data_IF_439413560145
#
_entry.id   IF_439413560145
#
_cell.length_a   1.000
_cell.length_b   1.000
_cell.length_c   1.000
_cell.angle_alpha   90.00
_cell.angle_beta   90.00
_cell.angle_gamma   90.00
#
_symmetry.space_group_name_H-M   'P 1'
#
loop_
_entity.id
_entity.type
_entity.pdbx_description
1 polymer ?
#
# COMPACT_ATOMS: atom_id res chain seq x y z
N UNK A 1 -109.29 1.89 -23.19
CA UNK A 1 -109.09 1.00 -21.80
C UNK A 1 -108.44 0.41 -22.65
N UNK A 2 -106.75 0.38 -22.08
CA UNK A 2 -105.76 1.14 -21.49
C UNK A 2 -104.14 1.17 -22.17
N UNK A 3 -103.85 2.37 -22.04
CA UNK A 3 -102.12 3.19 -21.48
C UNK A 3 -101.74 2.44 -22.10
N UNK A 4 -100.67 3.14 -23.11
CA UNK A 4 -99.09 3.52 -22.89
C UNK A 4 -98.22 2.46 -22.63
N UNK A 5 -97.22 2.29 -23.66
CA UNK A 5 -95.66 2.76 -23.49
C UNK A 5 -94.99 1.81 -24.39
N UNK A 6 -94.05 2.83 -25.21
CA UNK A 6 -92.78 2.28 -26.20
C UNK A 6 -91.56 1.66 -25.72
N UNK A 7 -91.32 0.86 -27.02
CA UNK A 7 -89.68 -0.22 -26.86
C UNK A 7 -89.07 0.92 -26.88
N UNK A 8 -87.39 1.25 -26.00
CA UNK A 8 -86.86 1.22 -26.33
C UNK A 8 -85.89 0.58 -26.49
N UNK A 9 -84.70 1.06 -27.34
CA UNK A 9 -83.21 -0.19 -27.60
C UNK A 9 -82.80 -0.27 -26.78
N UNK A 10 -81.89 -1.63 -26.12
CA UNK A 10 -81.24 -1.70 -25.18
C UNK A 10 -79.71 -1.87 -25.83
N UNK A 11 -78.80 -0.50 -25.48
CA UNK A 11 -77.31 -0.56 -25.91
C UNK A 11 -76.73 -1.34 -25.06
N UNK A 12 -76.05 -2.04 -26.44
CA UNK A 12 -74.85 -3.53 -25.34
C UNK A 12 -73.66 -2.06 -24.61
N UNK A 13 -73.60 -2.45 -23.16
CA UNK A 13 -72.57 -1.96 -22.92
C UNK A 13 -71.08 -3.17 -22.73
N UNK A 14 -70.65 -3.05 -23.73
CA UNK A 14 -69.17 -3.96 -23.59
C UNK A 14 -68.16 -3.53 -22.51
N UNK A 15 -68.29 -4.19 -21.41
CA UNK A 15 -67.11 -3.82 -20.47
C UNK A 15 -66.44 -4.35 -20.40
N UNK A 16 -64.96 -4.10 -21.52
CA UNK A 16 -63.59 -4.48 -21.19
C UNK A 16 -62.52 -4.11 -19.99
N UNK A 17 -62.63 -5.44 -19.03
CA UNK A 17 -62.22 -5.83 -18.21
C UNK A 17 -60.68 -5.21 -18.32
N UNK A 18 -59.96 -4.63 -18.27
CA UNK A 18 -58.06 -4.37 -18.80
C UNK A 18 -57.50 -4.96 -17.38
N UNK A 19 -57.35 -5.94 -16.98
CA UNK A 19 -56.68 -6.66 -16.11
C UNK A 19 -54.95 -5.98 -16.16
N UNK A 20 -54.96 -5.11 -15.42
CA UNK A 20 -53.71 -4.82 -15.35
C UNK A 20 -52.66 -5.49 -14.63
N UNK A 21 -52.30 -6.36 -14.77
CA UNK A 21 -50.71 -7.46 -14.35
C UNK A 21 -49.75 -6.12 -13.93
N UNK A 22 -49.50 -5.83 -13.00
CA UNK A 22 -48.32 -5.42 -12.54
C UNK A 22 -47.27 -6.13 -12.37
N UNK A 23 -46.36 -6.48 -13.46
CA UNK A 23 -45.25 -6.70 -13.28
C UNK A 23 -44.24 -6.60 -11.99
N UNK A 24 -44.54 -7.65 -11.19
CA UNK A 24 -42.87 -7.16 -10.41
C UNK A 24 -41.77 -7.47 -11.02
N UNK A 25 -40.72 -6.64 -10.85
CA UNK A 25 -39.43 -6.98 -11.42
C UNK A 25 -39.41 -8.03 -10.70
N UNK A 26 -39.48 -9.33 -11.44
CA UNK A 26 -38.42 -10.46 -10.64
C UNK A 26 -37.02 -9.90 -10.78
N UNK A 27 -36.47 -9.68 -9.20
CA UNK A 27 -35.16 -9.77 -9.12
C UNK A 27 -34.84 -11.13 -9.40
N UNK A 28 -34.20 -11.09 -10.02
CA UNK A 28 -32.94 -12.47 -10.94
C UNK A 28 -32.77 -12.56 -9.62
N UNK A 29 -32.90 -13.87 -9.03
CA UNK A 29 -32.24 -14.54 -7.57
C UNK A 29 -31.13 -15.50 -9.19
N UNK A 30 -30.30 -15.02 -9.62
CA UNK A 30 -29.41 -15.71 -10.24
C UNK A 30 -28.26 -15.61 -9.13
N UNK A 31 -28.04 -16.93 -8.89
CA UNK A 31 -26.81 -17.48 -7.89
C UNK A 31 -25.40 -16.24 -7.55
N UNK A 32 -25.50 -15.96 -6.11
CA UNK A 32 -24.70 -15.04 -5.93
C UNK A 32 -23.55 -15.73 -4.52
N UNK A 33 -22.70 -16.50 -5.33
CA UNK A 33 -21.86 -17.28 -4.56
C UNK A 33 -20.87 -15.91 -4.14
N UNK A 34 -21.13 -14.82 -3.25
CA UNK A 34 -20.37 -13.97 -3.25
C UNK A 34 -20.80 -12.57 -2.66
N UNK A 35 -20.20 -11.40 -2.20
CA UNK A 35 -20.45 -10.22 -1.96
C UNK A 35 -20.07 -9.39 -2.49
N UNK A 36 -20.85 -8.20 -2.63
CA UNK A 36 -20.28 -7.01 -3.71
C UNK A 36 -20.32 -5.85 -2.90
N UNK A 37 -19.67 -4.51 -3.58
CA UNK A 37 -19.09 -3.43 -3.47
C UNK A 37 -20.39 -2.53 -2.20
N UNK A 38 -21.91 -2.57 -2.67
CA UNK A 38 -22.50 -2.47 -1.66
C UNK A 38 -22.60 -3.33 -0.40
N UNK A 39 -22.08 -4.44 -0.45
CA UNK A 39 -22.36 -5.46 0.88
C UNK A 39 -21.14 -4.49 1.39
N UNK A 40 -19.74 -3.97 1.45
CA UNK A 40 -18.41 -3.81 1.94
C UNK A 40 -18.88 -2.21 2.23
N UNK A 41 -19.81 -1.79 1.67
CA UNK A 41 -20.29 -0.29 2.37
C UNK A 41 -21.03 -0.33 3.51
N UNK A 42 -22.29 -1.21 2.75
CA UNK A 42 -23.31 -1.78 4.26
C UNK A 42 -22.68 -2.08 5.13
N UNK A 43 -21.87 -2.59 5.24
CA UNK A 43 -21.42 -4.23 6.20
C UNK A 43 -20.67 -3.23 7.58
N UNK A 44 -21.17 -3.76 8.97
CA UNK A 44 -20.72 -2.62 10.27
C UNK A 44 -20.63 -4.48 11.28
N UNK A 45 -19.75 -3.88 11.73
CA UNK A 45 -19.29 -4.57 13.00
C UNK A 45 -20.76 -4.99 13.77
N UNK A 46 -20.80 -6.25 14.13
CA UNK A 46 -21.91 -6.60 14.73
C UNK A 46 -21.87 -7.28 16.03
N UNK A 47 -20.56 -7.39 16.42
CA UNK A 47 -19.69 -8.15 17.80
C UNK A 47 -19.17 -9.91 17.24
N UNK A 48 -17.97 -10.13 17.91
CA UNK A 48 -17.23 -10.85 17.80
C UNK A 48 -16.04 -10.89 16.81
N UNK A 49 -14.78 -11.42 16.83
CA UNK A 49 -13.82 -11.27 15.89
C UNK A 49 -14.13 -11.10 14.01
N UNK A 50 -13.07 -10.98 13.53
CA UNK A 50 -13.50 -10.75 12.03
C UNK A 50 -14.13 -12.11 11.47
N UNK A 51 -15.01 -12.08 10.75
CA UNK A 51 -15.52 -13.58 10.37
C UNK A 51 -14.53 -14.47 9.31
N UNK A 52 -14.40 -15.51 9.33
CA UNK A 52 -13.64 -16.66 9.09
C UNK A 52 -13.85 -16.68 7.10
N UNK A 53 -13.01 -16.57 6.26
CA UNK A 53 -13.46 -16.87 4.94
C UNK A 53 -13.05 -15.35 4.59
N UNK A 54 -13.81 -14.99 3.34
CA UNK A 54 -13.68 -13.25 2.89
C UNK A 54 -14.95 -13.53 3.11
N UNK A 55 -15.34 -11.51 3.10
CA UNK A 55 -16.45 -11.02 3.40
C UNK A 55 -16.19 -9.67 3.75
N UNK A 56 -17.72 -8.86 3.38
CA UNK A 56 -17.83 -7.29 3.35
C UNK A 56 -16.92 -6.72 4.19
N UNK A 57 -16.97 -7.00 5.75
CA UNK A 57 -16.73 -6.58 7.05
C UNK A 57 -15.29 -6.51 7.05
N UNK A 58 -14.80 -7.72 6.22
CA UNK A 58 -13.09 -8.00 6.53
C UNK A 58 -12.76 -7.14 5.66
N UNK A 59 -13.20 -6.85 3.98
CA UNK A 59 -12.63 -5.78 2.93
C UNK A 59 -12.63 -4.27 3.77
N UNK A 60 -13.92 -4.47 4.08
CA UNK A 60 -14.17 -2.72 4.48
C UNK A 60 -12.84 -2.08 6.07
N UNK A 61 -12.80 -3.12 6.91
CA UNK A 61 -11.73 -3.11 8.14
C UNK A 61 -10.04 -3.16 7.22
N UNK A 62 -10.25 -3.62 6.23
CA UNK A 62 -8.67 -3.36 5.22
C UNK A 62 -8.74 -2.57 5.00
N UNK A 63 -9.97 -1.86 4.24
CA UNK A 63 -10.39 -0.42 3.47
C UNK A 63 -9.68 0.18 4.45
N UNK A 64 -10.16 0.10 5.28
CA UNK A 64 -10.18 1.49 6.98
C UNK A 64 -8.59 1.51 7.98
N UNK A 65 -7.99 0.32 7.64
CA UNK A 65 -6.76 -0.15 7.91
C UNK A 65 -5.24 0.23 6.99
N UNK A 66 -5.85 0.58 6.21
CA UNK A 66 -4.76 1.13 4.89
C UNK A 66 -4.85 2.76 4.83
N UNK A 67 -6.42 3.17 5.00
CA UNK A 67 -6.85 4.63 4.91
C UNK A 67 -5.98 4.99 6.63
N UNK A 68 -5.27 4.25 7.43
CA UNK A 68 -5.55 4.93 8.86
C UNK A 68 -3.66 5.11 8.90
N UNK A 69 -3.09 4.74 7.79
CA UNK A 69 -1.79 4.23 7.54
C UNK A 69 -1.14 3.10 8.23
N UNK A 70 -2.05 2.28 8.58
CA UNK A 70 -1.51 1.01 8.92
C UNK A 70 -2.05 0.15 7.95
N UNK A 71 -0.97 -0.42 7.04
CA UNK A 71 -1.29 -0.67 5.66
C UNK A 71 -1.34 -2.56 6.17
N UNK A 72 -2.87 -3.06 5.75
CA UNK A 72 -2.96 -4.54 5.83
C UNK A 72 -2.13 -5.25 4.56
N UNK A 73 -1.19 -4.41 3.27
CA UNK A 73 -0.87 -5.41 2.59
C UNK A 73 -2.16 -5.09 1.69
N UNK A 74 -2.16 -5.97 0.79
CA UNK A 74 -3.13 -6.35 -0.15
C UNK A 74 -4.38 -6.55 0.58
N UNK A 75 -5.39 -5.73 -0.08
CA UNK A 75 -6.82 -5.85 0.12
C UNK A 75 -7.41 -6.85 -0.68
N UNK A 76 -7.93 -8.06 -0.34
CA UNK A 76 -8.30 -8.99 -0.41
C UNK A 76 -9.76 -10.00 -0.19
N UNK A 77 -10.36 -8.77 0.76
CA UNK A 77 -11.42 -9.55 1.81
C UNK A 77 -11.37 -10.58 3.13
N UNK A 78 -9.94 -11.30 2.89
CA UNK A 78 -10.04 -12.84 3.17
C UNK A 78 -9.47 -12.30 4.76
N UNK A 79 -10.40 -12.87 5.92
CA UNK A 79 -9.41 -12.96 7.15
C UNK A 79 -7.87 -13.74 7.08
N UNK A 80 -6.97 -13.75 7.41
CA UNK A 80 -5.67 -14.13 7.48
C UNK A 80 -4.56 -13.73 8.10
N UNK A 81 -3.73 -14.01 7.96
CA UNK A 81 -2.19 -13.44 8.94
C UNK A 81 -1.63 -11.71 8.73
N UNK A 82 -1.94 -11.79 7.50
CA UNK A 82 -1.85 -10.09 7.09
C UNK A 82 -2.81 -9.13 7.82
N UNK A 83 -4.22 -9.53 7.67
CA UNK A 83 -5.48 -8.65 8.44
C UNK A 83 -4.97 -8.93 10.09
N UNK A 84 -5.05 -9.74 10.80
CA UNK A 84 -4.50 -9.70 12.06
C UNK A 84 -3.13 -8.73 12.22
N UNK A 85 -2.03 -9.02 11.69
CA UNK A 85 -0.87 -8.64 11.54
C UNK A 85 -1.19 -6.87 11.47
N UNK A 86 -2.02 -6.62 10.98
CA UNK A 86 -2.02 -5.12 10.25
C UNK A 86 -3.40 -4.78 12.14
N UNK A 87 -4.18 -5.38 12.33
CA UNK A 87 -4.87 -5.22 13.71
C UNK A 87 -4.05 -4.60 14.81
N UNK A 88 -2.87 -5.86 15.20
CA UNK A 88 -1.99 -5.67 15.96
C UNK A 88 -1.33 -4.29 15.75
N UNK A 89 -1.12 -4.27 14.61
CA UNK A 89 0.04 -3.15 14.29
C UNK A 89 -1.20 -1.61 14.71
N UNK A 90 -2.21 -1.63 14.45
CA UNK A 90 -3.47 -0.80 14.78
C UNK A 90 -3.54 -0.50 16.02
N UNK A 91 -4.02 -1.91 16.93
CA UNK A 91 -4.42 -1.69 18.67
C UNK A 91 -2.70 -1.16 18.88
N UNK A 92 -1.54 -1.31 18.79
CA UNK A 92 -0.38 -0.93 19.08
C UNK A 92 -0.51 0.63 18.77
N UNK A 93 -0.74 1.17 17.97
CA UNK A 93 -0.35 3.03 17.44
C UNK A 93 -1.94 3.39 18.14
N UNK A 94 -2.81 2.93 18.90
CA UNK A 94 -4.20 3.22 19.31
C UNK A 94 -4.07 3.33 21.15
N UNK A 95 -2.69 2.48 21.05
CA UNK A 95 -2.65 2.00 22.61
C UNK A 95 -3.52 1.29 22.90
N UNK A 96 -4.35 0.25 21.90
CA UNK A 96 -4.76 -0.80 22.76
C UNK A 96 -4.22 -2.05 23.10
N UNK A 97 -4.55 -2.63 24.02
CA UNK A 97 -4.30 -4.46 24.04
C UNK A 97 -4.22 -5.04 22.84
N UNK A 98 -2.86 -5.62 22.33
CA UNK A 98 -2.16 -6.08 21.02
C UNK A 98 -2.98 -7.56 21.16
N UNK A 99 -4.00 -8.02 20.65
CA UNK A 99 -4.63 -8.98 20.40
C UNK A 99 -4.58 -9.48 19.38
N UNK A 100 -4.86 -8.35 18.36
CA UNK A 100 -5.25 -8.51 16.72
C UNK A 100 -6.59 -9.06 16.23
N UNK A 101 -7.53 -8.66 17.45
CA UNK A 101 -8.93 -9.27 17.11
C UNK A 101 -9.39 -8.27 16.84
N UNK A 102 -10.47 -7.85 16.03
CA UNK A 102 -11.78 -7.36 15.92
C UNK A 102 -12.45 -7.12 16.83
N UNK A 103 -12.68 -5.71 17.54
CA UNK A 103 -13.38 -5.77 18.95
C UNK A 103 -14.04 -3.99 18.54
N UNK A 104 -14.72 -4.01 19.56
CA UNK A 104 -15.74 -2.26 19.53
C UNK A 104 -15.02 -1.31 19.67
N UNK A 105 -14.14 -1.74 20.25
CA UNK A 105 -13.08 -0.14 20.42
C UNK A 105 -11.96 -0.23 19.19
N UNK A 106 -11.31 -1.46 18.79
CA UNK A 106 -10.67 -1.42 17.43
C UNK A 106 -11.84 -0.66 16.34
N UNK A 107 -13.16 -1.07 16.25
CA UNK A 107 -14.01 -0.59 15.45
C UNK A 107 -14.32 0.81 15.38
N UNK A 108 -14.38 1.42 16.99
CA UNK A 108 -14.85 2.54 17.11
C UNK A 108 -13.79 3.17 16.69
N UNK A 109 -12.40 3.35 16.55
CA UNK A 109 -11.49 3.85 16.88
C UNK A 109 -10.92 4.13 14.54
N UNK A 110 -11.42 2.99 14.14
CA UNK A 110 -11.56 2.97 12.87
C UNK A 110 -12.46 3.97 11.70
N UNK A 111 -14.18 4.01 12.53
CA UNK A 111 -14.68 4.90 12.23
C UNK A 111 -15.05 6.11 11.52
N UNK A 112 -13.22 7.24 12.13
CA UNK A 112 -13.36 7.99 11.42
C UNK A 112 -12.40 7.79 9.87
N UNK A 113 -12.06 6.93 9.42
CA UNK A 113 -11.24 6.46 7.99
C UNK A 113 -12.43 5.83 7.24
N UNK A 114 -13.76 5.83 7.54
CA UNK A 114 -15.13 5.27 7.22
C UNK A 114 -15.64 6.52 6.74
N UNK A 115 -15.22 7.85 6.52
CA UNK A 115 -15.82 9.07 6.06
C UNK A 115 -16.20 9.56 5.02
N UNK A 116 -15.58 8.73 3.66
CA UNK A 116 -15.72 8.45 2.38
C UNK A 116 -16.11 7.24 1.98
N UNK A 117 -16.82 6.58 1.22
CA UNK A 117 -17.29 5.54 0.42
C UNK A 117 -15.93 4.78 0.23
N UNK A 118 -15.93 3.67 0.75
CA UNK A 118 -14.93 2.61 0.99
C UNK A 118 -14.72 2.24 -0.63
N UNK A 119 -15.74 1.93 -1.41
CA UNK A 119 -15.26 1.45 -3.00
C UNK A 119 -15.95 2.94 -4.11
N UNK A 120 -15.09 2.37 -5.10
CA UNK A 120 -15.16 3.67 -6.21
C UNK A 120 -15.99 3.01 -7.96
N UNK A 121 -16.70 3.60 -8.40
CA UNK A 121 -16.73 3.62 -9.85
C UNK A 121 -14.86 3.81 -10.44
N UNK A 122 -14.46 3.13 -11.16
CA UNK A 122 -13.13 3.22 -12.00
C UNK A 122 -13.96 2.70 -13.69
N UNK A 123 -13.39 3.49 -14.28
CA UNK A 123 -13.48 3.49 -15.93
C UNK A 123 -11.61 3.32 -16.31
N UNK A 124 -11.61 2.15 -16.61
CA UNK A 124 -10.28 1.80 -17.09
C UNK A 124 -9.98 2.37 -18.05
N UNK A 125 -8.92 3.14 -18.31
CA UNK A 125 -8.59 3.94 -19.30
C UNK A 125 -7.76 3.09 -20.49
N UNK A 126 -7.58 3.96 -21.92
CA UNK A 126 -6.51 3.44 -22.56
C UNK A 126 -4.51 2.75 -21.93
N UNK A 127 -4.68 4.23 -21.41
CA UNK A 127 -3.30 4.13 -20.25
C UNK A 127 -3.17 2.79 -19.81
N UNK A 128 -3.87 2.26 -19.08
CA UNK A 128 -3.85 1.13 -18.30
C UNK A 128 -4.02 -0.04 -19.15
N UNK A 129 -4.26 -0.18 -20.05
CA UNK A 129 -3.97 -1.24 -21.14
C UNK A 129 -2.73 -1.27 -21.81
N UNK A 130 -1.68 0.11 -21.57
CA UNK A 130 -0.30 0.31 -22.60
C UNK A 130 0.61 -0.28 -21.32
N UNK A 131 1.82 -0.19 -22.07
CA UNK A 131 3.18 -0.97 -21.26
C UNK A 131 2.74 -2.78 -21.19
N UNK A 132 2.21 -3.26 -21.24
CA UNK A 132 2.14 -4.47 -20.81
C UNK A 132 3.42 -5.38 -21.34
N UNK A 133 3.71 -6.32 -20.39
CA UNK A 133 4.12 -7.22 -21.01
C UNK A 133 3.94 -8.79 -20.70
N UNK A 134 3.87 -9.38 -22.31
CA UNK A 134 3.07 -10.78 -21.72
C UNK A 134 3.38 -11.78 -20.66
N UNK A 135 4.75 -11.76 -20.31
CA UNK A 135 5.08 -12.30 -19.23
C UNK A 135 6.53 -12.15 -18.25
N UNK A 136 6.63 -12.28 -17.50
CA UNK A 136 8.02 -12.39 -16.56
C UNK A 136 8.70 -13.59 -16.80
N UNK A 137 10.16 -13.35 -17.05
CA UNK A 137 10.63 -14.38 -16.87
C UNK A 137 11.70 -14.77 -15.93
N UNK A 138 11.75 -15.86 -15.94
CA UNK A 138 12.75 -16.44 -14.22
C UNK A 138 14.19 -16.25 -14.59
N UNK A 139 14.66 -16.72 -15.32
CA UNK A 139 16.09 -16.53 -15.71
C UNK A 139 16.32 -14.61 -15.49
N UNK A 140 17.86 -14.78 -15.24
CA UNK A 140 18.12 -13.54 -15.13
C UNK A 140 18.92 -12.74 -15.95
N UNK A 141 19.33 -13.75 -17.22
CA UNK A 141 19.77 -13.34 -18.79
C UNK A 141 18.38 -12.65 -19.58
N UNK A 142 17.57 -13.47 -19.34
CA UNK A 142 16.40 -13.18 -20.39
C UNK A 142 15.78 -11.81 -19.25
N UNK A 143 15.43 -11.91 -18.19
CA UNK A 143 15.01 -10.69 -17.55
C UNK A 143 16.07 -9.24 -17.91
N UNK A 144 17.52 -9.43 -18.51
CA UNK A 144 18.36 -8.46 -18.76
C UNK A 144 17.74 -8.23 -19.75
N UNK A 145 17.57 -8.98 -21.26
CA UNK A 145 16.51 -8.75 -22.30
C UNK A 145 15.37 -7.84 -22.76
N UNK A 146 15.05 -7.62 -21.35
CA UNK A 146 13.63 -7.07 -21.98
C UNK A 146 13.35 -5.37 -21.75
N UNK A 147 12.63 -5.21 -22.21
CA UNK A 147 12.77 -3.93 -22.65
C UNK A 147 12.09 -2.69 -21.08
N UNK A 148 12.04 -3.73 -20.26
CA UNK A 148 10.86 -3.04 -18.82
C UNK A 148 10.43 -4.78 -18.24
N UNK A 149 11.07 -4.39 -16.62
CA UNK A 149 9.78 -5.28 -15.73
C UNK A 149 8.77 -4.70 -15.56
N UNK A 150 7.77 -4.57 -16.64
CA UNK A 150 6.54 -4.28 -16.52
C UNK A 150 5.71 -4.75 -16.02
N UNK A 151 3.97 -4.41 -15.82
CA UNK A 151 2.82 -5.21 -15.45
C UNK A 151 2.78 -6.01 -16.60
N UNK A 152 2.15 -7.35 -15.89
CA UNK A 152 1.55 -8.54 -16.83
C UNK A 152 0.01 -8.34 -17.51
N UNK A 153 -0.42 -7.64 -16.61
CA UNK A 153 -1.90 -7.51 -16.97
C UNK A 153 -2.81 -6.18 -16.88
N UNK A 154 -4.36 -5.97 -17.40
CA UNK A 154 -4.64 -4.57 -16.32
C UNK A 154 -5.24 -4.47 -15.14
N UNK A 155 -4.98 -6.23 -14.86
CA UNK A 155 -5.71 -6.72 -13.14
C UNK A 155 -4.77 -5.65 -12.23
N UNK A 156 -3.60 -6.21 -12.64
CA UNK A 156 -2.30 -6.14 -11.90
C UNK A 156 -1.91 -4.77 -11.84
N UNK A 157 -1.86 -3.86 -12.67
CA UNK A 157 -1.39 -2.82 -12.88
C UNK A 157 -2.60 -1.76 -11.95
N UNK A 158 -3.89 -2.23 -11.71
CA UNK A 158 -5.21 -1.64 -10.91
C UNK A 158 -4.97 -2.15 -9.64
N UNK A 159 -4.86 -3.44 -9.43
CA UNK A 159 -4.29 -4.10 -8.62
C UNK A 159 -3.20 -3.25 -7.36
N UNK A 160 -1.95 -3.07 -7.68
CA UNK A 160 -0.98 -1.78 -7.53
C UNK A 160 -1.44 -0.61 -7.40
N UNK A 161 -2.08 0.31 -8.18
CA UNK A 161 -3.24 1.44 -7.80
C UNK A 161 -3.81 1.23 -6.76
N UNK A 162 -5.26 0.62 -6.21
CA UNK A 162 -6.01 0.41 -5.76
C UNK A 162 -5.33 -0.14 -4.21
N UNK A 163 -4.61 -0.81 -3.98
CA UNK A 163 -3.76 -1.56 -3.05
C UNK A 163 -4.92 -3.28 -3.29
N UNK A 164 -5.28 -3.61 -4.25
CA UNK A 164 -5.84 -4.58 -4.43
C UNK A 164 -5.51 -6.06 -4.61
N UNK A 165 -6.21 -6.80 -4.31
CA UNK A 165 -5.95 -8.33 -5.08
C UNK A 165 -6.37 -8.80 -6.45
N UNK A 166 -5.51 -9.31 -7.34
CA UNK A 166 -6.34 -8.89 -8.98
C UNK A 166 -7.41 -9.77 -8.84
N UNK A 167 -7.79 -11.08 -8.03
CA UNK A 167 -9.08 -11.63 -8.26
C UNK A 167 -9.82 -10.90 -7.15
N UNK A 168 -9.48 -10.18 -6.24
CA UNK A 168 -10.42 -9.56 -5.47
C UNK A 168 -11.05 -8.40 -6.47
N UNK A 169 -9.94 -7.87 -7.13
CA UNK A 169 -10.95 -6.29 -8.64
C UNK A 169 -12.20 -7.75 -9.57
N UNK A 170 -11.63 -8.93 -9.91
CA UNK A 170 -12.29 -9.73 -10.80
C UNK A 170 -13.68 -9.99 -9.69
N UNK A 171 -13.50 -10.19 -8.35
CA UNK A 171 -14.30 -10.56 -7.50
C UNK A 171 -15.47 -9.58 -7.48
N UNK A 172 -15.34 -8.67 -7.22
CA UNK A 172 -15.99 -7.62 -7.26
C UNK A 172 -17.07 -6.99 -8.34
N UNK A 173 -16.46 -7.39 -9.79
CA UNK A 173 -16.46 -7.24 -11.00
C UNK A 173 -17.00 -8.41 -11.87
N UNK A 174 -18.46 -9.22 -11.68
CA UNK A 174 -18.60 -10.19 -12.08
C UNK A 174 -18.78 -10.64 -13.61
N UNK A 175 -18.21 -10.84 -14.23
CA UNK A 175 -18.62 -10.92 -15.66
C UNK A 175 -18.37 -9.43 -16.72
N UNK A 176 -17.46 -8.46 -15.87
CA UNK A 176 -16.99 -7.62 -16.59
C UNK A 176 -15.66 -8.05 -16.99
N UNK A 177 -15.17 -7.28 -18.48
CA UNK A 177 -14.00 -7.98 -18.92
C UNK A 177 -12.84 -6.43 -18.36
N UNK A 178 -11.41 -6.80 -17.78
CA UNK A 178 -11.32 -5.65 -17.23
C UNK A 178 -9.71 -5.02 -18.34
N UNK A 179 -10.55 -4.37 -19.51
CA UNK A 179 -10.25 -3.29 -20.98
C UNK A 179 -10.68 -2.13 -20.58
N UNK A 180 -10.28 -1.33 -21.45
CA UNK A 180 -10.46 0.01 -21.52
C UNK A 180 -11.73 0.28 -21.93
N UNK A 181 -12.45 1.22 -21.68
CA UNK A 181 -14.23 1.35 -21.86
C UNK A 181 -14.64 0.95 -20.71
N UNK A 182 -14.91 -0.44 -20.08
CA UNK A 182 -15.58 -0.55 -19.26
C UNK A 182 -14.90 0.22 -17.58
N UNK A 183 -16.67 0.09 -17.09
CA UNK A 183 -16.34 1.04 -15.32
C UNK A 183 -16.42 -0.14 -14.98
N UNK A 184 -15.29 -0.31 -13.57
CA UNK A 184 -15.48 -1.58 -12.37
C UNK A 184 -15.70 -0.87 -11.39
N UNK A 185 -15.97 -1.35 -10.30
CA UNK A 185 -16.05 -1.42 -8.77
C UNK A 185 -14.62 -1.57 -8.32
N UNK A 186 -13.88 -0.51 -7.71
CA UNK A 186 -12.57 -0.77 -6.99
C UNK A 186 -13.12 -0.06 -5.40
N UNK A 187 -11.58 -0.32 -4.41
CA UNK A 187 -11.56 -0.01 -3.33
C UNK A 187 -11.25 1.26 -3.79
N UNK A 188 -11.56 2.41 -2.95
CA UNK A 188 -10.88 3.26 -2.56
C UNK A 188 -9.83 3.66 -1.58
N UNK A 189 -8.46 3.52 -1.78
CA UNK A 189 -7.19 3.00 -0.75
C UNK A 189 -6.91 4.73 -0.06
N UNK A 190 -6.02 4.69 0.70
CA UNK A 190 -5.56 6.03 0.93
C UNK A 190 -4.54 6.82 0.16
N UNK A 191 -4.54 7.87 0.39
CA UNK A 191 -4.02 8.95 -0.10
C UNK A 191 -2.51 9.22 0.49
N UNK A 192 -1.50 8.89 -0.51
CA UNK A 192 0.15 8.98 0.00
C UNK A 192 0.18 9.89 1.05
N UNK A 193 0.69 9.47 2.38
CA UNK A 193 0.72 10.07 3.60
C UNK A 193 2.57 10.88 3.30
N UNK A 194 2.50 11.98 3.60
CA UNK A 194 3.68 13.01 2.84
C UNK A 194 4.56 12.97 4.19
N UNK A 195 4.25 13.32 5.45
CA UNK A 195 4.82 13.86 6.82
C UNK A 195 6.06 12.95 6.86
N UNK A 196 7.37 13.73 7.05
CA UNK A 196 8.92 12.93 7.04
C UNK A 196 8.93 12.69 8.25
N UNK A 197 9.31 11.84 8.09
CA UNK A 197 10.27 10.46 9.37
C UNK A 197 11.40 10.63 9.48
N UNK A 198 11.48 10.45 10.61
CA UNK A 198 12.76 10.70 11.56
C UNK A 198 14.04 9.13 11.35
N UNK A 199 12.86 8.36 12.16
CA UNK A 199 13.31 6.72 12.80
C UNK A 199 12.11 5.82 11.66
N UNK A 200 12.59 4.80 11.26
CA UNK A 200 12.22 3.96 10.92
C UNK A 200 12.41 2.34 11.52
N UNK A 201 11.15 2.03 12.13
CA UNK A 201 12.00 0.61 13.17
C UNK A 201 11.17 -0.79 12.06
N UNK A 202 12.48 -1.68 11.60
CA UNK A 202 12.20 -2.87 11.41
C UNK A 202 11.94 -4.25 12.45
N UNK A 203 10.67 -4.54 12.25
CA UNK A 203 10.68 -5.69 13.24
C UNK A 203 10.22 -6.74 12.35
N UNK A 204 11.25 -7.49 12.76
CA UNK A 204 11.80 -9.19 12.41
C UNK A 204 10.62 -10.65 12.70
N UNK A 205 10.01 -9.84 14.22
CA UNK A 205 9.26 -11.13 14.96
C UNK A 205 8.09 -11.12 14.09
N UNK A 206 7.57 -9.86 14.04
CA UNK A 206 6.06 -9.65 13.76
C UNK A 206 5.74 -9.02 11.63
N UNK A 207 6.89 -9.30 11.36
CA UNK A 207 7.33 -8.99 9.54
C UNK A 207 6.86 -7.56 9.44
N UNK A 208 7.09 -6.27 10.66
CA UNK A 208 6.29 -5.35 10.33
C UNK A 208 7.75 -3.82 9.87
N UNK A 209 7.33 -2.83 9.50
CA UNK A 209 8.37 -1.92 9.49
C UNK A 209 7.08 -0.50 9.93
N UNK A 210 7.83 0.43 10.91
CA UNK A 210 7.08 1.26 11.60
C UNK A 210 7.83 2.49 11.24
N UNK A 211 7.30 3.72 10.88
CA UNK A 211 8.33 5.15 10.62
C UNK A 211 7.28 5.72 11.49
N UNK A 212 8.50 6.51 12.19
CA UNK A 212 7.97 7.65 13.12
C UNK A 212 8.44 9.15 12.46
N UNK A 213 7.54 10.01 13.12
CA UNK A 213 8.36 11.62 12.51
C UNK A 213 9.27 11.98 14.09
N UNK A 214 9.39 13.41 14.15
CA UNK A 214 10.49 13.97 15.01
C UNK A 214 9.66 13.78 16.48
N UNK A 215 8.43 13.73 16.59
CA UNK A 215 8.02 14.06 18.13
C UNK A 215 7.55 12.22 18.40
N UNK A 216 7.90 11.81 17.60
CA UNK A 216 7.78 10.30 17.90
C UNK A 216 6.39 9.64 17.95
N UNK A 217 5.78 10.05 16.91
CA UNK A 217 4.17 9.51 16.87
C UNK A 217 4.81 8.39 15.49
N UNK A 218 3.96 7.48 15.91
CA UNK A 218 3.64 6.45 14.33
C UNK A 218 2.85 7.14 13.61
N UNK A 219 4.07 7.44 12.48
CA UNK A 219 2.96 7.88 11.10
C UNK A 219 2.52 6.72 10.02
N UNK A 220 3.16 5.63 9.99
CA UNK A 220 3.05 4.89 8.94
C UNK A 220 3.09 3.28 9.96
N UNK A 221 2.89 2.30 9.22
CA UNK A 221 2.95 0.82 10.06
C UNK A 221 2.80 -0.11 8.67
N UNK A 222 4.08 -1.09 7.86
CA UNK A 222 3.84 -1.60 6.88
C UNK A 222 3.83 -3.10 6.90
N UNK A 223 3.04 -4.04 6.68
CA UNK A 223 3.79 -5.32 6.44
C UNK A 223 5.01 -5.44 5.56
N UNK A 224 5.94 -6.45 6.33
CA UNK A 224 6.96 -6.93 5.49
C UNK A 224 7.75 -8.18 5.19
N UNK A 225 8.28 -8.62 4.46
CA UNK A 225 9.56 -9.94 4.49
C UNK A 225 9.87 -8.97 4.84
N UNK A 226 10.80 -9.90 5.42
CA UNK A 226 12.68 -9.66 6.35
C UNK A 226 13.30 -10.81 6.00
N UNK A 227 14.47 -10.60 6.17
CA UNK A 227 15.22 -11.69 5.89
C UNK A 227 15.04 -13.03 6.90
N UNK A 228 15.58 -14.39 6.67
CA UNK A 228 15.39 -15.74 7.09
C UNK A 228 16.66 -15.56 8.16
N UNK A 229 16.45 -16.86 8.99
CA UNK A 229 17.56 -16.96 9.90
C UNK A 229 18.57 -17.71 8.96
N UNK A 230 18.12 -18.45 7.93
CA UNK A 230 19.51 -18.97 6.76
C UNK A 230 20.13 -17.38 6.29
N UNK A 231 19.39 -16.51 5.79
CA UNK A 231 19.63 -15.32 5.66
C UNK A 231 19.41 -13.62 5.93
N UNK A 232 19.74 -13.38 7.46
CA UNK A 232 19.41 -12.78 8.51
C UNK A 232 19.20 -11.13 7.85
N UNK A 233 18.89 -10.34 7.90
CA UNK A 233 18.53 -9.12 7.99
C UNK A 233 19.37 -8.51 8.69
N UNK A 234 20.21 -7.31 8.60
CA UNK A 234 21.44 -6.62 9.69
C UNK A 234 20.52 -6.77 10.65
N UNK A 235 21.50 -6.57 11.73
CA UNK A 235 21.13 -5.79 12.84
C UNK A 235 21.61 -4.64 13.39
N UNK A 236 21.15 -3.54 14.18
CA UNK A 236 21.52 -2.32 14.40
C UNK A 236 20.69 -1.46 14.17
N UNK A 237 21.86 0.13 14.52
CA UNK A 237 20.98 1.26 13.41
C UNK A 237 21.72 1.57 12.16
N UNK A 238 21.23 1.79 11.52
CA UNK A 238 21.62 2.18 9.73
C UNK A 238 21.02 4.05 9.76
N UNK A 239 21.34 4.16 8.38
CA UNK A 239 20.53 5.64 7.66
C UNK A 239 20.27 5.73 6.81
N UNK A 240 19.61 5.58 6.10
CA UNK A 240 18.68 5.81 4.56
C UNK A 240 20.20 6.96 3.87
N UNK A 241 20.60 6.25 3.22
CA UNK A 241 21.58 7.00 2.49
C UNK A 241 20.93 8.12 0.98
N UNK A 242 20.09 6.80 0.13
CA UNK A 242 19.45 7.58 -0.92
C UNK A 242 18.20 6.60 -1.19
N UNK A 243 17.44 7.48 -1.73
CA UNK A 243 15.82 6.68 -2.81
C UNK A 243 16.10 6.53 -4.27
N UNK A 244 15.80 5.78 -4.46
CA UNK A 244 15.56 5.27 -6.10
C UNK A 244 14.28 4.62 -6.48
N UNK A 245 13.84 5.85 -7.70
CA UNK A 245 12.36 4.91 -7.73
C UNK A 245 12.43 4.82 -9.26
N UNK A 246 12.22 3.67 -9.58
CA UNK A 246 12.06 2.67 -10.82
C UNK A 246 13.30 2.36 -11.00
N UNK A 247 14.53 1.60 -9.75
CA UNK A 247 15.78 1.48 -10.29
C UNK A 247 15.85 0.59 -11.16
N UNK A 248 17.06 0.37 -11.51
CA UNK A 248 17.38 -0.78 -12.53
C UNK A 248 17.85 -1.58 -11.60
N UNK A 249 18.01 -3.05 -11.70
CA UNK A 249 18.60 -4.13 -10.90
C UNK A 249 20.00 -4.76 -11.37
N UNK A 250 21.35 -4.64 -10.46
CA UNK A 250 22.32 -5.48 -11.24
C UNK A 250 22.63 -6.88 -10.64
N UNK A 251 22.25 -7.79 -11.14
CA UNK A 251 22.25 -8.89 -10.74
C UNK A 251 24.12 -9.16 -11.15
N UNK A 252 24.79 -9.81 -10.27
CA UNK A 252 25.98 -10.37 -10.13
C UNK A 252 26.32 -11.23 -9.20
N UNK A 253 26.88 -12.22 -10.63
CA UNK A 253 27.04 -13.98 -9.28
C UNK A 253 27.72 -14.39 -8.61
N UNK A 254 28.54 -13.17 -8.64
CA UNK A 254 29.71 -13.40 -7.69
C UNK A 254 29.40 -12.72 -6.27
N UNK A 255 28.37 -12.07 -6.09
CA UNK A 255 28.18 -11.22 -5.31
C UNK A 255 26.73 -11.53 -4.44
N UNK A 256 26.05 -11.97 -4.96
CA UNK A 256 24.57 -12.15 -4.85
C UNK A 256 24.20 -13.74 -4.74
N UNK A 257 24.37 -14.40 -6.52
CA UNK A 257 23.79 -16.11 -6.18
C UNK A 257 24.13 -16.29 -7.62
N UNK A 258 24.66 -17.45 -8.03
CA UNK A 258 24.57 -17.91 -9.38
C UNK A 258 23.25 -18.59 -9.55
N UNK A 259 22.57 -18.07 -10.52
CA UNK A 259 21.20 -18.70 -11.06
C UNK A 259 21.89 -19.04 -12.54
N UNK A 260 21.21 -20.85 -12.17
CA UNK A 260 21.91 -21.90 -13.79
C UNK A 260 23.50 -21.56 -14.10
N UNK A 261 23.36 -21.21 -15.42
CA UNK A 261 24.94 -20.99 -15.54
C UNK A 261 24.86 -19.49 -15.72
N UNK A 262 24.37 -18.78 -15.13
CA UNK A 262 24.58 -17.18 -15.17
C UNK A 262 25.98 -16.68 -14.81
N UNK A 263 26.97 -16.73 -15.35
CA UNK A 263 28.20 -16.33 -14.79
C UNK A 263 28.82 -14.62 -14.83
N UNK A 264 28.09 -14.21 -15.41
CA UNK A 264 28.36 -12.74 -15.82
C UNK A 264 27.45 -11.40 -15.06
N UNK A 265 28.07 -10.35 -14.94
CA UNK A 265 26.63 -9.12 -14.30
C UNK A 265 26.02 -9.06 -15.06
N UNK A 266 24.70 -8.67 -14.97
CA UNK A 266 23.38 -8.51 -15.89
C UNK A 266 23.02 -7.25 -15.30
N UNK A 267 22.28 -6.20 -16.09
CA UNK A 267 21.73 -5.60 -15.52
C UNK A 267 20.27 -5.90 -15.77
N UNK A 268 19.67 -5.89 -15.19
CA UNK A 268 18.04 -5.85 -15.38
C UNK A 268 16.97 -4.75 -15.29
N UNK A 269 16.28 -4.09 -16.51
CA UNK A 269 15.46 -3.27 -16.34
C UNK A 269 14.51 -3.03 -15.54
N UNK A 270 14.05 -1.39 -15.10
CA UNK A 270 13.13 -1.24 -14.03
C UNK A 270 11.93 -1.71 -14.96
N UNK A 271 11.29 -1.76 -13.18
CA UNK A 271 9.40 -2.01 -13.60
C UNK A 271 9.20 -2.25 -12.12
N UNK A 272 8.02 -2.42 -12.08
CA UNK A 272 7.25 -2.87 -11.16
C UNK A 272 7.08 -4.12 -10.77
N UNK A 273 7.63 -4.86 -12.11
CA UNK A 273 8.03 -6.32 -11.92
C UNK A 273 9.41 -6.98 -11.44
N UNK A 274 10.71 -6.19 -10.87
CA UNK A 274 11.66 -6.07 -10.68
C UNK A 274 12.06 -6.56 -9.55
N UNK A 275 13.30 -7.42 -9.12
CA UNK A 275 13.55 -7.98 -8.37
C UNK A 275 13.48 -7.01 -7.19
N UNK A 276 13.51 -6.12 -6.93
CA UNK A 276 13.11 -4.71 -6.14
C UNK A 276 12.17 -3.87 -6.02
N UNK A 277 11.25 -4.40 -7.26
CA UNK A 277 9.99 -3.07 -6.95
C UNK A 277 10.71 -2.07 -7.62
N UNK A 278 9.62 -1.40 -7.67
CA UNK A 278 9.66 0.33 -8.47
C UNK A 278 10.63 1.47 -7.52
N UNK A 279 10.81 0.77 -5.89
CA UNK A 279 11.51 1.30 -5.36
C UNK A 279 12.25 0.76 -4.85
N UNK A 280 13.57 1.58 -4.20
CA UNK A 280 14.75 1.31 -3.66
C UNK A 280 15.24 2.05 -2.56
N UNK A 281 15.35 2.08 -0.99
CA UNK A 281 15.42 2.96 0.04
C UNK A 281 16.82 2.29 0.81
N UNK A 282 18.35 2.70 -0.23
CA UNK A 282 19.14 2.30 0.15
C UNK A 282 19.80 2.57 1.61
N UNK A 283 20.30 1.87 2.25
CA UNK A 283 21.16 1.77 3.88
C UNK A 283 22.55 2.62 3.76
N UNK A 284 23.14 2.63 5.46
CA UNK A 284 24.36 2.70 5.35
C UNK A 284 25.28 1.49 5.17
N UNK A 285 24.51 0.26 6.28
CA UNK A 285 25.25 -1.21 5.61
C UNK A 285 24.90 -1.50 3.96
N UNK A 286 25.88 -1.66 3.22
CA UNK A 286 26.12 -1.89 2.03
C UNK A 286 25.03 -3.07 1.28
N UNK A 287 24.68 -2.99 0.48
CA UNK A 287 23.98 -3.75 -0.39
C UNK A 287 22.50 -4.35 0.44
N UNK A 288 22.20 -3.59 1.39
CA UNK A 288 20.90 -3.76 2.17
C UNK A 288 20.21 -2.75 1.81
N UNK A 289 18.70 -3.08 1.48
CA UNK A 289 17.76 -1.59 1.67
C UNK A 289 16.27 -2.31 1.55
N UNK A 290 15.52 -1.38 1.88
CA UNK A 290 14.08 -1.25 1.84
C UNK A 290 13.72 -1.11 0.80
N UNK A 291 12.82 -1.95 -0.06
CA UNK A 291 12.50 -2.19 -1.26
C UNK A 291 10.96 -2.69 -1.78
N UNK A 292 10.54 -2.52 -2.66
CA UNK A 292 9.00 -2.43 -3.12
C UNK A 292 9.27 -4.24 -3.72
N UNK A 293 8.18 -5.06 -4.59
CA UNK A 293 8.13 -6.35 -4.56
C UNK A 293 7.13 -6.47 -5.82
N UNK A 294 7.69 -7.36 -6.80
CA UNK A 294 6.96 -7.88 -7.53
C UNK A 294 5.85 -8.85 -7.35
N UNK A 295 5.55 -9.40 -6.26
CA UNK A 295 4.55 -10.38 -5.12
C UNK A 295 4.38 -9.76 -4.25
N UNK A 296 3.24 -8.71 -4.18
CA UNK A 296 2.76 -8.35 -2.67
C UNK A 296 1.76 -9.09 -2.17
N UNK A 297 0.74 -9.80 -2.97
CA UNK A 297 0.35 -11.06 -1.89
C UNK A 297 1.02 -12.06 -1.54
N UNK A 298 1.87 -12.23 -1.43
CA UNK A 298 3.02 -13.43 -1.27
C UNK A 298 4.01 -12.54 0.03
N UNK A 299 3.65 -11.49 0.94
CA UNK A 299 4.86 -10.47 1.57
C UNK A 299 4.56 -11.50 3.02
N UNK A 300 3.55 -12.28 3.55
CA UNK A 300 4.09 -13.48 4.46
C UNK A 300 4.22 -14.49 4.35
N UNK A 301 4.54 -15.25 2.52
CA UNK A 301 4.44 -16.72 2.73
C UNK A 301 6.77 -16.40 1.53
N UNK A 302 6.90 -15.35 1.19
CA UNK A 302 8.33 -15.11 1.07
C UNK A 302 9.14 -15.48 1.86
N UNK A 303 10.37 -15.59 1.67
CA UNK A 303 11.67 -15.04 2.66
C UNK A 303 12.45 -14.49 1.58
N UNK A 304 12.61 -13.60 2.04
CA UNK A 304 13.84 -12.55 1.18
C UNK A 304 15.36 -13.07 1.89
N UNK A 305 16.00 -12.91 1.03
CA UNK A 305 17.82 -12.85 1.47
C UNK A 305 18.61 -11.95 2.13
N UNK A 306 17.58 -11.17 3.03
CA UNK A 306 18.29 -10.04 3.76
C UNK A 306 17.32 -8.52 3.69
N UNK A 307 17.12 -8.60 2.76
CA UNK A 307 16.18 -6.91 2.56
C UNK A 307 15.32 -6.99 3.20
N UNK A 308 14.59 -5.96 2.94
CA UNK A 308 13.61 -5.80 3.52
C UNK A 308 12.30 -5.59 2.55
N UNK A 309 11.34 -6.39 1.98
CA UNK A 309 10.31 -6.40 1.04
C UNK A 309 9.14 -5.29 1.47
N UNK A 310 8.83 -4.75 1.12
CA UNK A 310 7.18 -3.66 1.23
C UNK A 310 5.99 -3.76 0.00
N UNK A 311 4.70 -3.84 -0.17
CA UNK A 311 4.29 -3.54 -1.67
C UNK A 311 5.06 -2.53 -2.24
N UNK A 312 5.08 -2.66 -3.83
CA UNK A 312 5.42 -1.37 -4.01
C UNK A 312 4.77 -0.17 -3.82
N UNK A 313 3.31 -0.12 -3.52
CA UNK A 313 2.94 1.23 -3.35
C UNK A 313 3.43 1.80 -1.54
N UNK A 314 3.51 0.64 -1.26
CA UNK A 314 4.01 1.23 0.63
C UNK A 314 5.09 1.29 0.62
N UNK A 315 6.26 0.48 -0.18
CA UNK A 315 8.03 1.03 -0.59
C UNK A 315 7.39 3.21 -1.01
N UNK A 316 6.56 2.98 -1.91
CA UNK A 316 6.78 4.10 -2.43
C UNK A 316 6.15 5.47 -1.81
N UNK A 317 5.12 5.21 -1.05
CA UNK A 317 5.10 5.78 0.16
C UNK A 317 5.88 6.17 0.91
N UNK A 318 6.83 5.21 1.70
CA UNK A 318 7.96 5.47 2.87
C UNK A 318 8.95 6.24 1.79
N UNK A 319 9.41 6.14 0.85
CA UNK A 319 10.41 7.00 -0.04
C UNK A 319 10.27 7.91 0.09
N UNK A 320 8.78 8.56 0.10
CA UNK A 320 8.36 10.00 -0.17
C UNK A 320 8.33 10.81 1.40
N UNK A 321 8.36 9.58 2.81
CA UNK A 321 8.31 9.92 3.75
C UNK A 321 9.63 10.34 4.46
N UNK A 322 10.77 9.25 4.01
CA UNK A 322 12.33 9.87 4.35
C UNK A 322 13.20 10.47 3.67
N UNK A 323 13.97 11.14 4.58
CA UNK A 323 14.85 11.94 4.09
C UNK A 323 16.59 11.89 4.25
N UNK A 324 17.20 11.68 3.01
CA UNK A 324 18.68 10.65 3.42
C UNK A 324 19.35 11.64 3.92
N UNK A 325 20.59 11.03 4.34
CA UNK A 325 21.80 10.92 5.32
C UNK A 325 21.19 11.36 7.03
N UNK A 326 19.90 11.83 6.99
CA UNK A 326 18.83 12.02 8.11
C UNK A 326 17.88 11.05 8.56
N UNK A 327 17.17 10.45 7.98
CA UNK A 327 16.57 9.20 8.85
C UNK A 327 16.87 8.03 8.90
N UNK A 328 16.61 7.51 10.41
CA UNK A 328 17.41 6.04 10.48
C UNK A 328 16.36 5.06 10.65
N UNK A 329 17.16 3.91 10.40
CA UNK A 329 16.67 2.83 10.01
C UNK A 329 17.43 2.12 11.22
N UNK A 330 16.39 1.15 12.30
CA UNK A 330 16.86 0.40 13.83
C UNK A 330 16.41 -1.12 12.79
N UNK A 331 17.10 -1.84 13.14
CA UNK A 331 16.63 -3.36 12.92
C UNK A 331 16.43 -3.97 14.10
N UNK A 332 15.66 -4.35 14.43
CA UNK A 332 15.38 -4.90 15.81
C UNK A 332 15.74 -6.11 16.65
N UNK A 333 16.59 -6.74 17.19
CA UNK A 333 17.10 -7.90 17.69
C UNK A 333 16.11 -9.32 17.76
N UNK A 334 16.20 -10.27 16.94
CA UNK A 334 15.67 -11.27 16.76
C UNK A 334 14.43 -11.63 18.40
N UNK A 335 13.05 -11.66 18.27
CA UNK A 335 12.30 -11.49 19.06
C UNK A 335 11.78 -10.73 19.51
N UNK A 336 12.51 -9.07 19.52
CA UNK A 336 12.24 -7.94 20.05
C UNK A 336 11.44 -7.36 19.12
N UNK A 337 10.06 -7.04 19.64
CA UNK A 337 8.94 -5.81 18.66
C UNK A 337 8.79 -4.87 18.98
N UNK A 338 8.47 -4.02 17.99
CA UNK A 338 8.26 -2.57 17.99
C UNK A 338 7.40 -2.31 18.95
N UNK A 339 6.53 -2.95 19.83
CA UNK A 339 5.84 -2.63 21.08
C UNK A 339 6.78 -3.07 22.35
N UNK A 340 7.59 -3.62 22.23
CA UNK A 340 8.85 -3.73 23.23
C UNK A 340 9.37 -2.37 23.54
N UNK A 341 9.94 -1.72 22.73
CA UNK A 341 10.83 -0.42 22.52
C UNK A 341 9.74 0.88 22.00
N UNK A 342 8.36 0.42 22.17
CA UNK A 342 8.00 1.84 21.89
C UNK A 342 6.82 1.85 23.20
N UNK A 343 6.36 1.08 24.06
CA UNK A 343 5.64 0.87 25.16
C UNK A 343 4.25 0.12 24.79
N UNK A 344 4.15 -0.95 24.19
CA UNK A 344 2.96 -1.74 23.68
C UNK A 344 2.68 -2.58 25.19
N UNK A 345 0.93 -2.23 25.29
CA UNK A 345 0.65 -3.26 26.42
C UNK A 345 0.48 -4.60 25.47
N UNK A 346 0.74 -5.26 26.11
CA UNK A 346 0.11 -6.99 26.10
C UNK A 346 -1.52 -7.31 26.11
N UNK A 347 -1.95 -8.26 25.00
CA UNK A 347 -3.22 -8.23 25.61
C UNK A 347 -3.37 -9.08 26.96
N UNK A 348 -4.44 -9.30 27.84
CA UNK A 348 -4.42 -9.64 29.07
C UNK A 348 -5.28 -11.50 28.48
N UNK A 349 -4.83 -12.37 29.52
CA UNK A 349 -4.93 -14.05 28.40
C UNK A 349 -6.49 -13.94 28.56
N UNK A 350 -7.52 -13.14 28.94
CA UNK A 350 -8.28 -13.91 28.62
C UNK A 350 -9.43 -12.73 28.81
N UNK A 351 -10.03 -12.05 27.70
CA UNK A 351 -11.26 -10.91 27.89
C UNK A 351 -11.34 -9.40 27.19
N UNK A 352 -12.21 -8.90 27.39
CA UNK A 352 -12.22 -7.86 26.01
C UNK A 352 -11.46 -6.41 26.92
N UNK A 353 -11.09 -5.94 26.00
CA UNK A 353 -10.20 -4.47 26.13
C UNK A 353 -10.98 -3.73 27.42
N UNK A 354 -10.59 -3.38 28.60
CA UNK A 354 -11.32 -2.67 29.80
C UNK A 354 -11.36 -1.19 29.16
N UNK A 355 -13.00 -0.79 29.64
CA UNK A 355 -13.18 0.70 28.99
C UNK A 355 -12.61 1.52 28.89
N UNK A 356 -11.55 1.65 30.32
CA UNK A 356 -10.87 2.66 30.78
C UNK A 356 -9.29 3.01 29.76
N UNK A 357 -9.22 2.12 29.23
CA UNK A 357 -7.65 2.37 27.86
C UNK A 357 -8.64 2.82 26.71
N UNK A 358 -9.98 2.86 26.38
CA UNK A 358 -10.87 3.63 25.01
C UNK A 358 -10.79 4.94 25.40
N UNK A 359 -10.95 5.73 26.54
CA UNK A 359 -10.84 6.84 27.09
C UNK A 359 -9.65 7.66 26.35
N UNK A 360 -8.34 7.65 26.62
CA UNK A 360 -6.94 8.04 26.40
C UNK A 360 -6.84 7.91 25.06
N UNK A 361 -7.20 6.33 24.43
CA UNK A 361 -7.29 6.44 22.38
C UNK A 361 -8.33 6.76 21.81
N UNK A 362 -8.80 7.29 22.32
CA UNK A 362 -10.55 8.17 21.60
C UNK A 362 -9.82 9.86 21.52
N UNK A 363 -9.13 9.92 22.37
CA UNK A 363 -9.03 11.56 22.93
C UNK A 363 -7.27 11.58 21.66
N UNK A 364 -6.40 10.77 21.90
CA UNK A 364 -5.58 10.72 21.35
C UNK A 364 -5.78 10.40 19.06
N UNK A 365 -6.49 9.75 19.28
CA UNK A 365 -7.54 9.45 17.54
C UNK A 365 -7.77 10.66 16.87
N UNK A 366 -8.86 11.54 18.61
CA UNK A 366 -9.32 12.59 17.90
C UNK A 366 -8.33 13.95 17.61
N UNK A 367 -7.43 13.64 18.25
CA UNK A 367 -6.56 14.81 18.21
C UNK A 367 -5.51 14.82 16.48
N UNK A 368 -5.20 12.81 16.47
CA UNK A 368 -5.07 12.89 15.13
C UNK A 368 -6.09 13.15 13.82
N UNK A 369 -6.81 13.10 13.96
CA UNK A 369 -7.44 13.30 12.86
C UNK A 369 -8.39 15.31 12.86
N UNK A 370 -8.11 15.66 14.01
CA UNK A 370 -8.00 17.48 13.82
C UNK A 370 -7.32 18.27 13.96
N UNK A 371 -6.18 17.93 13.35
CA UNK A 371 -4.68 18.87 13.57
C UNK A 371 -5.00 19.55 12.29
N UNK A 372 -5.11 20.86 11.80
CA UNK A 372 -4.58 21.48 10.71
C UNK A 372 -3.18 21.48 10.07
N UNK A 373 -3.24 21.78 8.93
CA UNK A 373 -2.10 21.62 8.21
C UNK A 373 -0.55 22.77 8.09
N UNK A 374 -1.19 23.90 9.32
CA UNK A 374 -0.66 24.98 9.65
C UNK A 374 -0.40 25.03 10.97
N UNK A 375 0.72 24.90 11.78
CA UNK A 375 1.10 25.97 12.68
C UNK A 375 2.90 26.50 12.78
N UNK A 376 2.74 27.43 12.99
CA UNK A 376 3.92 28.40 12.70
C UNK A 376 5.16 27.94 12.96
N UNK A 377 6.14 28.45 11.99
CA UNK A 377 7.48 28.68 12.21
C UNK A 377 8.08 28.88 13.27
N UNK A 378 9.19 28.34 14.12
CA UNK A 378 9.63 29.04 15.34
C UNK A 378 11.15 29.50 14.74
N UNK A 379 11.32 31.10 15.05
CA UNK A 379 12.38 32.01 14.69
C UNK A 379 13.52 31.14 15.15
N UNK A 380 14.37 30.54 14.46
CA UNK A 380 15.55 30.23 14.11
C UNK A 380 16.52 31.26 14.51
N UNK A 381 17.00 31.42 15.88
CA UNK A 381 18.56 31.65 16.28
C UNK A 381 19.81 31.29 15.67
N UNK A 382 20.19 32.53 15.13
CA UNK A 382 21.20 32.33 14.09
C UNK A 382 22.50 31.64 15.72
N UNK A 383 23.13 30.61 15.35
CA UNK A 383 24.27 29.97 16.31
C UNK A 383 25.37 29.79 15.11
N UNK A 384 26.15 30.21 15.63
CA UNK A 384 27.90 30.42 14.96
C UNK A 384 28.72 28.77 13.92
N UNK A 385 29.05 29.23 13.05
CA UNK A 385 29.08 27.74 12.05
C UNK A 385 30.50 27.14 12.91
N UNK A 386 30.05 25.77 12.87
CA UNK A 386 31.54 24.90 13.11
C UNK A 386 32.46 24.60 12.56
N UNK A 387 33.94 24.43 12.68
CA UNK A 387 34.89 24.19 11.98
C UNK A 387 34.87 23.14 11.37
N UNK A 388 34.96 23.23 9.31
CA UNK A 388 35.69 22.25 8.52
C UNK A 388 36.25 21.07 9.34
N UNK A 389 36.34 19.88 8.71
CA UNK A 389 37.24 18.34 9.09
C UNK A 389 38.31 18.85 8.02
N UNK A 390 40.01 19.02 8.50
CA UNK A 390 40.80 19.16 8.01
C UNK A 390 41.00 17.61 7.41
N UNK A 391 41.36 17.32 6.11
CA UNK A 391 41.62 16.19 5.48
C UNK A 391 41.32 16.23 4.02
N UNK A 392 42.18 17.33 3.10
CA UNK A 392 42.44 16.72 1.73
C UNK A 392 43.61 18.11 1.66
N UNK A 393 45.30 16.91 1.70
CA UNK A 393 45.90 17.65 1.20
C UNK A 393 46.00 18.13 -0.37
N UNK A 394 46.86 19.41 -0.46
CA UNK A 394 47.06 20.09 -1.83
C UNK A 394 47.44 18.97 -2.90
N UNK A 395 47.48 19.27 -4.03
CA UNK A 395 48.45 20.12 -5.15
C UNK A 395 47.68 19.80 -7.11
N UNK A 396 47.28 20.84 -7.54
CA UNK A 396 48.37 22.07 -7.80
C UNK A 396 47.22 22.56 -8.86
N UNK A 397 47.69 24.26 -9.27
CA UNK A 397 47.35 25.05 -10.26
C UNK A 397 47.72 24.92 -11.70
N UNK A 398 47.20 25.29 -12.56
CA UNK A 398 47.74 26.32 -13.51
C UNK A 398 46.41 27.04 -13.81
N UNK A 399 46.48 28.52 -14.49
CA UNK A 399 46.18 29.29 -14.96
C UNK A 399 44.92 29.13 -16.22
N UNK A 400 44.04 29.01 -16.62
CA UNK A 400 43.36 31.06 -16.69
C UNK A 400 43.33 31.13 -18.33
N UNK A 401 42.28 31.64 -18.92
CA UNK A 401 42.05 32.60 -19.76
C UNK A 401 40.52 32.62 -20.37
N UNK A 402 40.06 33.40 -20.68
CA UNK A 402 39.22 34.41 -20.96
C UNK A 402 37.80 33.83 -21.46
N UNK A 403 36.84 34.29 -21.17
CA UNK A 403 35.32 34.81 -21.85
C UNK A 403 35.53 35.18 -23.34
N UNK A 404 34.63 34.42 -24.22
CA UNK A 404 33.82 35.04 -25.57
C UNK A 404 32.45 33.81 -25.69
N UNK A 405 31.49 35.43 -25.61
CA UNK A 405 30.04 35.19 -26.18
C UNK A 405 29.77 34.63 -27.61
N UNK A 406 29.26 33.41 -27.84
CA UNK A 406 28.45 33.58 -28.74
C UNK A 406 27.14 32.92 -28.92
N UNK A 407 25.82 32.74 -29.24
CA UNK A 407 24.86 32.19 -29.73
C UNK A 407 24.58 30.76 -29.62
N UNK A 408 23.76 30.31 -29.54
CA UNK A 408 22.48 29.74 -29.71
C UNK A 408 23.03 28.03 -30.76
N UNK A 409 22.48 26.71 -30.20
CA UNK A 409 21.59 25.84 -30.82
C UNK A 409 21.25 24.79 -29.91
N UNK A 410 19.63 24.65 -30.31
CA UNK A 410 19.17 23.45 -29.56
C UNK A 410 20.07 22.40 -29.53
N UNK A 411 19.84 21.66 -28.38
CA UNK A 411 19.91 20.34 -28.43
C UNK A 411 19.80 19.32 -27.53
N UNK A 412 19.12 18.36 -27.72
CA UNK A 412 18.14 17.23 -26.99
C UNK A 412 18.97 17.10 -25.62
N UNK A 413 17.77 16.81 -24.22
CA UNK A 413 18.30 16.47 -22.73
C UNK A 413 18.58 14.99 -23.02
N UNK A 414 20.00 14.72 -22.98
CA UNK A 414 20.25 12.84 -22.76
C UNK A 414 20.07 12.89 -21.51
N UNK A 415 19.30 12.12 -21.06
CA UNK A 415 18.73 11.61 -19.26
C UNK A 415 20.09 10.82 -19.19
N UNK A 416 21.11 11.57 -17.96
CA UNK A 416 21.73 10.73 -17.64
C UNK A 416 21.46 9.95 -16.85
N UNK A 417 21.63 8.34 -16.87
CA UNK A 417 21.02 7.36 -15.82
C UNK A 417 21.91 7.54 -14.38
N UNK A 418 21.05 7.52 -13.21
CA UNK A 418 21.25 7.49 -12.35
C UNK A 418 22.16 5.87 -12.19
N UNK A 419 22.93 5.37 -12.64
CA UNK A 419 23.87 4.33 -11.79
C UNK A 419 23.90 4.32 -10.73
N UNK A 420 23.11 3.42 -9.66
CA UNK A 420 23.51 3.30 -8.62
C UNK A 420 24.61 2.65 -7.90
N UNK A 421 25.23 2.55 -7.03
CA UNK A 421 25.91 1.15 -6.53
C UNK A 421 25.48 0.09 -6.54
N UNK A 422 26.00 -1.16 -7.02
CA UNK A 422 25.50 -2.55 -7.81
C UNK A 422 24.38 -2.36 -6.26
N UNK A 423 23.03 -2.42 -7.00
CA UNK A 423 22.14 -2.93 -6.00
C UNK A 423 22.17 -4.79 -5.96
N UNK A 424 22.20 -4.82 -4.71
CA UNK A 424 22.13 -6.24 -4.61
C UNK A 424 20.93 -7.11 -4.81
#
# INVERSE_FOLDING_TARGET
MERFMPFRPYRTSLALILAMFAAAPALGQGGKSGFTAADIEAASYQGGDLPAGQSPLTAKVQVLLDRSGTSPGVIDGYKGGMSESALRAFERRAGLPIDGRMDPQVWQLLLPYAARPQTMDYTITEEDAQGLVESIPSDYAEKAQMSAMAYTSVAEKLGERFHMDEKFIAFLNPGTALVPGATIKVVSPAKPIKTKVTRIIVDKANRRVAAYDADGEMIVDYPATVGSDATPSPSGDHIVVTVALNPNYTYNPAKNFKQGDNDKPLIVPPGPNGPVGNVWIDLTKPTYGIHGTPTPSRLFRNQSNGCVRLTNWDARELAGMVVPGKTRVEFLEPGVTIADVTGGTPAPAEGVIPAAAVATATTAASTAVTRPATAARPTVSARAPLPRPAWLGRSAATTGAAMTTETATTDTATVQGNQLRDIR
#
